data_IF_553222075816
#
_entry.id   IF_553222075816
#
_cell.length_a   1.000
_cell.length_b   1.000
_cell.length_c   1.000
_cell.angle_alpha   90.00
_cell.angle_beta   90.00
_cell.angle_gamma   90.00
#
_symmetry.space_group_name_H-M   'P 1'
#
loop_
_entity.id
_entity.type
_entity.pdbx_description
1 polymer ?
#
# COMPACT_ATOMS: atom_id res chain seq x y z
N UNK A 1 2.62 28.47 -7.11
CA UNK A 1 2.58 27.04 -6.77
C UNK A 1 2.33 26.25 -6.94
N UNK A 2 1.18 26.33 -8.31
CA UNK A 2 0.80 25.04 -9.11
C UNK A 2 1.49 24.83 -10.55
N UNK A 3 2.38 26.04 -11.00
CA UNK A 3 3.26 26.27 -11.36
C UNK A 3 4.89 25.37 -11.28
N UNK A 4 4.90 25.31 -9.88
CA UNK A 4 6.00 24.95 -9.06
C UNK A 4 5.55 23.23 -9.04
N UNK A 5 4.86 22.88 -8.59
CA UNK A 5 4.23 21.54 -8.13
C UNK A 5 4.44 20.64 -9.80
N UNK A 6 3.82 21.56 -10.36
CA UNK A 6 4.57 20.82 -11.70
C UNK A 6 5.93 20.42 -12.39
N UNK A 7 6.02 21.46 -11.93
CA UNK A 7 7.85 21.36 -12.21
C UNK A 7 8.30 20.14 -11.65
N UNK A 8 7.98 20.33 -10.47
CA UNK A 8 8.43 19.29 -8.67
C UNK A 8 8.37 17.96 -9.59
N UNK A 9 7.03 17.60 -10.10
CA UNK A 9 6.72 16.45 -10.32
C UNK A 9 7.07 15.91 -11.97
N UNK A 10 7.81 16.60 -12.90
CA UNK A 10 8.18 16.44 -13.84
C UNK A 10 9.73 16.24 -13.71
N UNK A 11 10.38 16.96 -12.73
CA UNK A 11 11.91 16.75 -11.80
C UNK A 11 11.82 15.04 -11.35
N UNK A 12 10.68 14.63 -11.41
CA UNK A 12 10.72 12.76 -10.62
C UNK A 12 10.93 12.03 -12.01
N UNK A 13 10.54 12.43 -13.02
CA UNK A 13 10.64 11.25 -14.51
C UNK A 13 12.16 11.27 -14.64
N UNK A 14 12.73 12.01 -14.27
CA UNK A 14 14.14 11.99 -14.54
C UNK A 14 15.23 10.99 -14.05
N UNK A 15 14.54 10.51 -12.70
CA UNK A 15 14.68 10.15 -11.92
C UNK A 15 14.05 8.83 -12.53
N UNK A 16 13.35 8.34 -13.30
CA UNK A 16 12.44 7.12 -13.22
C UNK A 16 12.16 6.88 -14.72
N UNK A 17 12.71 6.81 -15.89
CA UNK A 17 12.61 7.47 -16.94
C UNK A 17 11.63 6.45 -17.63
N UNK A 18 11.78 5.19 -17.40
CA UNK A 18 11.10 4.05 -17.82
C UNK A 18 9.49 3.83 -16.79
N UNK A 19 8.86 5.29 -16.46
CA UNK A 19 7.48 5.25 -16.05
C UNK A 19 6.99 6.56 -16.95
N UNK A 20 5.68 6.54 -17.12
CA UNK A 20 4.86 7.83 -17.60
C UNK A 20 3.53 7.97 -16.90
N UNK A 21 3.69 7.34 -15.63
CA UNK A 21 2.81 8.11 -14.60
C UNK A 21 3.49 8.36 -13.50
N UNK A 22 2.95 9.03 -12.57
CA UNK A 22 3.52 8.83 -10.84
C UNK A 22 2.50 8.28 -9.82
N UNK A 23 2.73 7.67 -9.12
CA UNK A 23 1.66 6.65 -8.37
C UNK A 23 1.14 7.58 -7.34
N UNK A 24 0.22 7.67 -7.12
CA UNK A 24 -0.40 9.25 -6.09
C UNK A 24 -0.91 8.16 -5.07
N UNK A 25 -0.52 8.63 -3.35
CA UNK A 25 -0.93 7.31 -2.50
C UNK A 25 -1.31 8.57 -1.50
N UNK A 26 -2.84 8.17 -0.66
CA UNK A 26 -2.99 8.80 0.21
C UNK A 26 -2.76 8.00 1.33
N UNK A 27 -2.65 7.75 3.07
CA UNK A 27 -2.59 7.27 3.95
C UNK A 27 -1.96 5.72 3.70
N UNK A 28 -0.68 5.71 2.98
CA UNK A 28 -0.61 4.70 2.22
C UNK A 28 -1.36 3.61 1.74
N UNK A 29 -2.93 4.35 1.41
CA UNK A 29 -3.53 3.90 0.14
C UNK A 29 -3.19 4.22 -1.31
N UNK A 30 -3.08 3.69 -2.37
CA UNK A 30 -3.17 3.91 -3.68
C UNK A 30 -4.17 4.18 -3.75
N UNK A 31 -3.92 6.37 -4.69
CA UNK A 31 -5.23 6.87 -4.60
C UNK A 31 -5.36 7.07 -6.36
N UNK A 32 -4.52 6.34 -7.25
CA UNK A 32 -4.68 6.79 -8.55
C UNK A 32 -3.15 7.38 -8.76
N UNK A 33 -3.03 7.67 -10.20
CA UNK A 33 -1.98 8.09 -10.75
C UNK A 33 -1.81 9.48 -11.51
N UNK A 34 -1.22 9.90 -11.63
CA UNK A 34 -1.01 11.52 -12.53
C UNK A 34 0.29 10.94 -13.76
N UNK A 35 -0.40 11.19 -14.82
CA UNK A 35 -0.19 11.17 -15.84
C UNK A 35 1.19 12.41 -16.51
N UNK A 36 2.48 11.53 -16.89
CA UNK A 36 3.44 12.95 -17.45
C UNK A 36 3.09 14.00 -18.29
N UNK A 37 2.13 13.18 -19.41
CA UNK A 37 1.69 13.96 -20.47
C UNK A 37 0.21 15.02 -20.11
N UNK A 38 -0.19 14.97 -19.08
CA UNK A 38 -0.82 15.60 -18.62
C UNK A 38 -0.79 16.77 -17.19
N UNK A 39 0.24 16.27 -17.08
CA UNK A 39 1.47 17.36 -16.42
C UNK A 39 1.92 18.25 -17.52
N UNK A 40 2.82 17.96 -18.18
CA UNK A 40 3.00 18.52 -19.83
C UNK A 40 1.91 19.41 -20.12
N UNK A 41 0.75 19.03 -20.60
CA UNK A 41 -0.36 19.67 -21.51
C UNK A 41 -0.49 20.73 -20.17
N UNK A 42 -0.92 20.80 -18.61
CA UNK A 42 -1.62 21.84 -17.93
C UNK A 42 -0.17 22.60 -17.89
N UNK A 43 0.86 22.44 -17.75
CA UNK A 43 2.13 23.49 -17.55
C UNK A 43 2.17 24.72 -18.69
N UNK A 44 1.69 23.77 -20.42
CA UNK A 44 1.48 24.23 -21.24
C UNK A 44 0.72 25.35 -21.28
N UNK A 45 -0.53 25.05 -20.84
CA UNK A 45 -1.91 25.52 -21.29
C UNK A 45 -2.05 26.58 -19.51
N UNK A 46 -1.02 26.23 -18.56
CA UNK A 46 -1.05 27.33 -17.44
C UNK A 46 -2.23 27.11 -16.62
N UNK A 47 -2.24 26.24 -16.39
CA UNK A 47 -3.71 25.69 -15.84
C UNK A 47 -3.59 24.24 -14.95
N UNK A 48 -2.25 23.81 -14.53
CA UNK A 48 -2.50 21.83 -14.10
C UNK A 48 -2.73 22.39 -13.10
N UNK A 49 -3.48 21.68 -12.31
CA UNK A 49 -3.94 21.55 -11.32
C UNK A 49 -3.85 20.09 -10.72
N UNK A 50 -3.17 19.53 -9.64
CA UNK A 50 -2.46 17.95 -9.50
C UNK A 50 -3.96 17.25 -9.08
N UNK A 51 -4.78 17.35 -8.21
CA UNK A 51 -5.99 17.07 -8.06
C UNK A 51 -6.69 16.76 -9.04
N UNK A 52 -7.23 17.84 -9.85
CA UNK A 52 -8.24 17.33 -11.07
C UNK A 52 -7.16 16.24 -12.12
N UNK A 53 -6.40 16.46 -12.20
CA UNK A 53 -4.98 15.56 -13.18
C UNK A 53 -4.68 13.83 -12.37
N UNK A 54 -5.21 13.59 -10.56
CA UNK A 54 -5.39 12.19 -10.52
C UNK A 54 -6.18 11.35 -11.75
N UNK A 55 -6.02 10.63 -11.81
CA UNK A 55 -6.69 9.34 -12.68
C UNK A 55 -6.54 7.96 -11.58
N UNK A 56 -7.95 7.48 -11.02
CA UNK A 56 -8.45 6.46 -10.99
C UNK A 56 -7.92 5.20 -11.78
N UNK A 57 -6.75 4.68 -11.46
CA UNK A 57 -7.00 3.16 -12.76
C UNK A 57 -7.23 1.53 -12.21
N UNK A 58 -7.63 0.61 -12.49
CA UNK A 58 -7.71 -0.87 -12.07
C UNK A 58 -6.43 -1.32 -12.10
N UNK A 59 -6.41 -2.07 -10.92
CA UNK A 59 -4.89 -2.29 -10.53
C UNK A 59 -4.28 -3.56 -11.82
N UNK A 60 -5.44 -4.01 -12.62
CA UNK A 60 -4.87 -5.03 -13.27
C UNK A 60 -4.28 -3.48 -14.95
N UNK A 61 -4.92 -3.21 -14.82
CA UNK A 61 -4.43 -1.87 -16.23
C UNK A 61 -3.47 -1.15 -15.92
N UNK A 62 -2.87 -1.17 -14.45
CA UNK A 62 -1.80 -0.20 -13.84
C UNK A 62 -0.32 -0.73 -14.43
N UNK A 63 -0.05 -1.67 -15.04
CA UNK A 63 1.26 -1.83 -15.08
C UNK A 63 1.32 -1.57 -17.06
N UNK A 64 0.60 -1.43 -17.55
CA UNK A 64 0.59 -1.00 -19.02
C UNK A 64 0.50 0.57 -19.04
N UNK A 65 -0.11 0.78 -18.38
CA UNK A 65 -0.42 2.54 -18.22
C UNK A 65 0.80 3.21 -17.78
N UNK A 66 1.34 2.52 -17.18
CA UNK A 66 2.68 2.95 -15.80
C UNK A 66 3.84 2.82 -16.97
N UNK A 67 4.22 1.72 -17.43
CA UNK A 67 5.64 1.71 -17.91
C UNK A 67 5.27 1.86 -19.20
N UNK A 68 6.41 2.78 -19.81
CA UNK A 68 6.92 3.01 -21.05
C UNK A 68 6.96 1.75 -21.93
N UNK A 69 7.88 0.83 -21.76
CA UNK A 69 8.12 -0.18 -21.96
C UNK A 69 8.52 -1.30 -20.95
N UNK A 70 8.75 -2.54 -21.44
CA UNK A 70 8.95 -3.71 -20.30
C UNK A 70 9.88 -3.34 -19.22
N UNK A 71 9.06 -3.33 -18.09
CA UNK A 71 9.82 -3.00 -16.40
C UNK A 71 11.16 -4.16 -16.15
N UNK A 72 11.74 -3.91 -15.74
CA UNK A 72 13.06 -4.58 -15.14
C UNK A 72 13.22 -4.45 -14.11
N UNK A 73 13.89 -5.68 -12.52
CA UNK A 73 14.64 -4.90 -11.60
C UNK A 73 14.61 -4.27 -11.60
N UNK A 74 15.55 -3.10 -11.78
CA UNK A 74 16.22 -2.18 -12.13
C UNK A 74 15.24 -0.78 -11.80
N UNK A 75 13.75 -1.08 -12.64
CA UNK A 75 13.09 0.38 -13.00
C UNK A 75 12.38 0.87 -11.62
N UNK A 76 12.90 1.36 -11.19
CA UNK A 76 12.24 2.45 -10.28
C UNK A 76 10.96 4.11 -10.30
N UNK A 77 9.94 3.64 -9.32
CA UNK A 77 8.55 4.18 -9.81
C UNK A 77 8.63 5.17 -8.43
N UNK A 78 8.32 6.59 -9.09
CA UNK A 78 8.33 7.23 -7.60
C UNK A 78 6.92 7.40 -7.15
N UNK A 79 6.65 7.69 -5.85
CA UNK A 79 5.15 7.91 -5.54
C UNK A 79 4.90 8.82 -4.59
N UNK A 80 4.08 9.67 -4.71
CA UNK A 80 3.55 11.14 -4.22
C UNK A 80 2.41 10.91 -3.66
N UNK A 81 2.29 11.82 -2.27
CA UNK A 81 0.99 12.29 -1.97
C UNK A 81 0.04 12.97 -2.66
N UNK A 82 -0.93 13.57 -2.59
CA UNK A 82 -2.28 14.04 -2.67
C UNK A 82 -1.87 15.59 -3.30
N UNK A 83 -0.54 16.14 -2.39
CA UNK A 83 -0.39 17.73 -2.65
C UNK A 83 0.73 17.31 -2.85
N UNK A 84 1.08 16.31 -3.72
CA UNK A 84 2.19 16.22 -4.94
C UNK A 84 3.81 16.08 -4.04
N UNK A 85 4.28 15.83 -2.52
CA UNK A 85 5.21 15.16 -2.31
C UNK A 85 5.70 14.01 -2.65
N UNK A 86 7.38 13.82 -2.61
CA UNK A 86 7.97 12.76 -3.18
C UNK A 86 7.47 11.77 -1.82
N UNK A 87 6.69 10.75 -1.67
CA UNK A 87 7.11 10.25 -0.46
C UNK A 87 8.32 9.09 -0.26
N UNK A 88 8.30 8.37 -1.35
CA UNK A 88 9.47 7.36 -1.94
C UNK A 88 9.60 7.31 -3.28
N UNK A 89 10.75 6.62 -3.75
CA UNK A 89 11.35 5.65 -4.52
C UNK A 89 11.26 4.51 -4.67
N UNK A 90 10.25 3.83 -5.31
CA UNK A 90 10.13 2.56 -4.98
C UNK A 90 10.77 1.56 -6.63
N UNK A 91 11.18 -0.36 -5.99
CA UNK A 91 11.54 -0.91 -6.96
C UNK A 91 10.27 -1.43 -7.93
N UNK A 92 10.60 -2.22 -8.99
CA UNK A 92 9.43 -2.96 -9.06
C UNK A 92 9.27 -4.10 -8.48
N UNK A 93 10.11 -4.70 -7.81
CA UNK A 93 10.02 -5.71 -6.88
C UNK A 93 9.23 -5.41 -6.05
N UNK A 94 9.66 -3.94 -5.06
CA UNK A 94 8.31 -3.87 -4.46
C UNK A 94 6.73 -3.48 -4.62
N UNK A 95 6.69 -2.66 -6.44
CA UNK A 95 5.49 -3.07 -7.24
C UNK A 95 4.77 -3.66 -7.58
N UNK A 96 5.57 -5.13 -8.14
CA UNK A 96 4.72 -6.62 -7.93
C UNK A 96 4.31 -6.87 -6.43
N UNK A 97 4.88 -6.63 -5.51
CA UNK A 97 4.75 -7.04 -3.96
C UNK A 97 3.40 -6.42 -3.65
N UNK A 98 3.28 -5.24 -4.29
CA UNK A 98 1.84 -4.17 -3.34
C UNK A 98 0.95 -4.38 -4.79
N UNK A 99 0.95 -4.57 -6.11
CA UNK A 99 -0.05 -4.31 -7.24
C UNK A 99 -0.24 -6.17 -7.46
N UNK A 100 0.12 -6.89 -7.59
CA UNK A 100 0.55 -8.45 -7.53
C UNK A 100 0.86 -9.54 -6.91
N UNK A 101 0.04 -9.45 -5.81
CA UNK A 101 0.16 -9.74 -4.49
C UNK A 101 0.01 -11.48 -4.74
N UNK A 102 -0.65 -11.69 -5.22
CA UNK A 102 -1.04 -13.59 -5.86
C UNK A 102 0.43 -13.99 -6.13
N UNK A 103 1.11 -13.54 -6.56
CA UNK A 103 3.04 -14.07 -7.31
C UNK A 103 3.59 -13.91 -5.86
N UNK A 104 3.58 -13.26 -5.23
CA UNK A 104 4.20 -13.47 -3.95
C UNK A 104 4.08 -13.96 -2.71
N UNK A 105 2.37 -14.21 -2.44
CA UNK A 105 1.71 -14.73 -1.07
C UNK A 105 2.70 -16.54 -1.54
N UNK A 106 2.54 -16.74 -3.19
CA UNK A 106 2.31 -18.30 -3.61
C UNK A 106 4.14 -18.54 -2.78
N UNK A 107 5.36 -17.57 -2.50
CA UNK A 107 6.43 -17.54 -2.24
C UNK A 107 6.64 -17.35 -0.58
N UNK A 108 5.63 -16.91 -0.17
CA UNK A 108 5.59 -16.73 1.57
C UNK A 108 5.76 -17.86 2.47
N UNK A 109 6.64 -18.06 2.74
CA UNK A 109 7.27 -19.80 3.43
C UNK A 109 7.05 -19.62 4.97
N UNK A 110 6.24 -18.44 5.29
CA UNK A 110 6.37 -18.37 6.99
C UNK A 110 4.78 -18.71 7.37
N UNK A 111 3.72 -19.42 6.38
CA UNK A 111 2.51 -19.99 7.11
C UNK A 111 2.76 -20.91 8.03
N UNK A 112 3.10 -22.25 7.93
CA UNK A 112 3.58 -23.13 9.12
C UNK A 112 3.68 -22.86 10.61
N UNK A 113 4.76 -21.93 10.46
CA UNK A 113 5.05 -20.77 12.04
C UNK A 113 3.79 -20.00 12.28
N UNK A 114 3.28 -19.25 11.70
CA UNK A 114 2.09 -18.61 11.72
C UNK A 114 0.76 -18.91 12.12
N UNK A 115 0.57 -19.99 11.02
CA UNK A 115 -0.26 -21.12 11.54
C UNK A 115 -0.83 -21.97 13.06
N UNK A 116 0.44 -22.29 13.64
CA UNK A 116 0.20 -22.58 14.93
C UNK A 116 -0.04 -22.13 16.13
N UNK A 117 0.16 -20.22 15.82
CA UNK A 117 -0.01 -19.27 16.91
C UNK A 117 -1.26 -19.12 17.80
N UNK A 118 -1.64 -19.31 18.77
CA UNK A 118 -2.63 -19.69 19.79
C UNK A 118 -3.48 -17.92 19.45
N UNK A 119 -2.75 -16.83 18.79
CA UNK A 119 -3.37 -15.78 18.42
C UNK A 119 -3.87 -15.28 17.13
N UNK A 120 -4.97 -14.00 16.82
CA UNK A 120 -5.20 -14.28 15.56
C UNK A 120 -3.68 -13.37 15.23
N UNK A 121 -3.12 -13.42 13.91
CA UNK A 121 -1.91 -12.83 12.93
C UNK A 121 -2.35 -12.52 11.99
N UNK A 122 -2.16 -11.00 10.98
CA UNK A 122 -2.42 -10.42 9.76
C UNK A 122 -1.09 -9.50 9.33
N UNK A 123 -0.80 -10.35 8.25
CA UNK A 123 0.77 -9.50 7.91
C UNK A 123 0.14 -8.43 6.81
N UNK A 124 0.50 -7.95 6.77
CA UNK A 124 0.43 -7.04 5.24
C UNK A 124 1.78 -6.10 4.83
N UNK A 125 1.32 -5.75 3.98
CA UNK A 125 2.65 -5.00 3.04
C UNK A 125 2.66 -3.59 3.75
N UNK A 126 3.54 -2.92 3.40
CA UNK A 126 3.71 -1.33 3.62
C UNK A 126 2.33 -0.28 3.16
N UNK A 127 1.54 -1.07 2.02
CA UNK A 127 0.39 -0.21 1.49
C UNK A 127 -0.82 -1.07 2.38
N UNK A 128 -0.60 -2.24 3.28
CA UNK A 128 -1.71 -2.09 4.37
C UNK A 128 -2.44 -3.34 3.63
N UNK A 129 -2.11 -3.25 2.37
CA UNK A 129 -2.70 -4.82 1.66
C UNK A 129 -2.08 -6.08 2.48
N UNK A 130 -3.34 -6.77 3.02
CA UNK A 130 -3.90 -8.69 3.72
C UNK A 130 -2.56 -9.19 2.84
N UNK A 131 -1.77 -9.93 2.95
CA UNK A 131 -0.74 -10.65 2.40
C UNK A 131 -1.23 -11.81 3.35
N UNK A 132 -1.75 -12.29 4.15
CA UNK A 132 -1.77 -13.31 4.73
C UNK A 132 -2.59 -12.94 6.43
N UNK A 133 -3.28 -14.01 6.43
CA UNK A 133 -3.95 -14.22 7.69
C UNK A 133 -4.27 -15.71 8.54
N UNK A 134 -3.61 -15.41 9.46
CA UNK A 134 -4.01 -17.50 9.87
C UNK A 134 -5.01 -17.56 10.45
N UNK A 135 -5.33 -18.98 10.71
CA UNK A 135 -6.66 -19.50 10.86
C UNK A 135 -7.37 -19.27 12.07
N UNK A 136 -6.87 -17.97 12.99
CA UNK A 136 -7.52 -17.48 14.11
C UNK A 136 -8.39 -16.05 13.46
N UNK A 137 -7.68 -15.47 12.92
CA UNK A 137 -7.52 -14.53 12.37
C UNK A 137 -8.79 -14.76 11.47
N UNK A 138 -9.10 -15.40 10.23
CA UNK A 138 -10.10 -15.71 9.58
C UNK A 138 -11.02 -16.06 9.85
N UNK A 139 -10.64 -16.77 11.28
CA UNK A 139 -11.99 -16.77 12.30
C UNK A 139 -12.79 -15.61 12.92
N UNK A 140 -12.15 -15.48 13.47
CA UNK A 140 -12.67 -13.93 13.98
C UNK A 140 -12.92 -12.95 13.40
N UNK A 141 -12.69 -12.72 12.47
CA UNK A 141 -12.65 -11.88 11.00
C UNK A 141 -14.02 -12.31 10.41
N UNK A 142 -14.29 -13.39 10.63
CA UNK A 142 -15.59 -13.83 9.67
C UNK A 142 -15.63 -14.21 8.27
N UNK A 143 -14.56 -13.97 8.06
CA UNK A 143 -14.27 -13.90 6.11
C UNK A 143 -13.05 -13.75 5.53
N UNK A 144 -12.73 -14.14 4.71
CA UNK A 144 -11.30 -14.04 3.93
C UNK A 144 -11.26 -12.38 3.12
N UNK A 145 -10.43 -11.89 4.03
CA UNK A 145 -9.50 -10.41 4.07
C UNK A 145 -8.37 -10.24 3.04
N UNK A 146 -7.83 -11.37 2.60
CA UNK A 146 -6.75 -11.40 1.67
C UNK A 146 -6.67 -10.48 0.14
N UNK A 147 -5.61 -9.83 0.49
CA UNK A 147 -6.12 -8.42 -1.12
C UNK A 147 -6.56 -7.70 -0.15
N UNK A 148 -7.73 -7.40 0.63
CA UNK A 148 -7.84 -6.52 1.32
C UNK A 148 -7.09 -5.18 2.01
N UNK A 149 -7.18 -3.84 1.55
CA UNK A 149 -6.85 -3.28 2.93
C UNK A 149 -7.51 -3.25 4.53
N UNK A 150 -6.00 -3.55 5.14
CA UNK A 150 -6.23 -3.54 6.85
C UNK A 150 -7.57 -3.02 7.64
N UNK A 151 -7.50 -1.60 6.96
CA UNK A 151 -8.50 -0.92 7.62
C UNK A 151 -10.19 -1.43 7.40
N UNK A 152 -10.05 -2.25 5.97
CA UNK A 152 -11.63 -3.09 6.03
C UNK A 152 -12.15 -4.27 7.08
N UNK A 153 -10.68 -5.01 7.63
CA UNK A 153 -10.56 -5.83 8.67
C UNK A 153 -11.11 -5.01 9.86
N UNK A 154 -10.13 -3.77 10.35
CA UNK A 154 -10.14 -3.18 11.99
C UNK A 154 -11.26 -2.59 11.45
N UNK A 155 -12.15 -2.35 10.46
CA UNK A 155 -13.39 -1.85 10.80
C UNK A 155 -14.83 -2.53 11.16
N UNK A 156 -14.20 -3.97 11.65
CA UNK A 156 -14.97 -4.79 12.10
C UNK A 156 -14.85 -4.79 13.47
N UNK A 157 -13.97 -4.14 14.44
CA UNK A 157 -13.57 -4.21 15.83
C UNK A 157 -13.97 -2.31 16.12
N UNK A 158 -14.66 -2.33 17.38
CA UNK A 158 -14.43 -1.56 18.20
C UNK A 158 -12.94 -1.53 18.55
N UNK A 159 -12.57 0.12 18.58
CA UNK A 159 -10.73 0.27 18.65
C UNK A 159 -10.98 1.43 19.41
N UNK A 160 -10.39 1.05 20.79
CA UNK A 160 -10.10 2.06 21.97
C UNK A 160 -8.85 2.47 22.21
N UNK A 161 -8.39 3.39 22.51
CA UNK A 161 -6.31 4.04 22.86
C UNK A 161 -6.66 3.95 24.11
N UNK A 162 -6.18 3.31 24.82
CA UNK A 162 -6.28 3.41 26.44
C UNK A 162 -4.24 3.10 26.38
N UNK A 163 -3.87 4.47 27.06
CA UNK A 163 -2.92 4.51 26.85
C UNK A 163 -1.76 4.47 25.96
N UNK A 164 -0.84 3.42 26.27
CA UNK A 164 -0.05 2.69 25.12
C UNK A 164 -0.48 1.88 24.90
N UNK A 165 -1.67 1.28 24.58
CA UNK A 165 -2.36 -0.32 24.01
C UNK A 165 -3.46 0.65 23.22
N UNK A 166 -3.99 -0.49 22.02
CA UNK A 166 -5.07 -0.54 21.15
C UNK A 166 -5.85 -2.03 21.54
N UNK A 167 -7.03 -1.55 22.21
CA UNK A 167 -7.83 -2.50 22.77
C UNK A 167 -8.87 -2.15 21.30
N UNK A 168 -9.30 -3.42 21.30
CA UNK A 168 -9.90 -4.24 19.93
C UNK A 168 -10.89 -4.76 20.10
N UNK A 169 -11.86 -4.72 20.23
CA UNK A 169 -13.32 -5.50 20.66
C UNK A 169 -13.99 -5.75 19.86
N UNK A 170 -14.46 -7.12 19.42
CA UNK A 170 -15.56 -7.66 18.50
C UNK A 170 -16.61 -8.78 19.45
N UNK A 171 -17.68 -8.49 19.02
CA UNK A 171 -18.41 -9.35 19.52
C UNK A 171 -18.02 -9.54 21.30
N UNK A 172 -17.99 -10.62 21.68
CA UNK A 172 -17.57 -11.39 23.40
C UNK A 172 -15.84 -11.16 23.22
N UNK A 173 -15.15 -10.64 22.31
CA UNK A 173 -13.19 -11.17 22.35
C UNK A 173 -12.95 -9.80 22.46
N UNK A 174 -11.93 -9.61 23.40
CA UNK A 174 -11.32 -8.38 23.72
C UNK A 174 -9.63 -8.73 23.29
N UNK A 175 -9.04 -7.94 22.28
CA UNK A 175 -7.68 -8.40 22.25
C UNK A 175 -6.68 -6.96 22.46
N UNK A 176 -5.69 -6.69 22.72
CA UNK A 176 -4.54 -5.85 22.53
C UNK A 176 -3.95 -5.65 21.12
N UNK A 177 -4.28 -5.01 20.16
CA UNK A 177 -3.46 -4.62 18.96
C UNK A 177 -2.36 -4.34 18.66
N UNK A 178 -1.04 -5.01 18.38
CA UNK A 178 0.36 -5.18 18.37
C UNK A 178 0.24 -4.77 16.85
N UNK A 179 1.18 -3.84 16.77
CA UNK A 179 1.48 -3.50 15.44
C UNK A 179 2.71 -3.45 14.96
N UNK A 180 3.42 -4.09 14.46
CA UNK A 180 4.92 -4.23 14.60
C UNK A 180 5.60 -3.84 13.03
N UNK A 181 6.17 -3.34 12.65
CA UNK A 181 6.87 -3.21 11.24
C UNK A 181 8.41 -3.75 10.65
N UNK A 182 8.56 -4.24 9.80
CA UNK A 182 9.75 -5.11 9.49
C UNK A 182 9.97 -4.72 7.99
N UNK A 183 11.50 -4.71 8.03
CA UNK A 183 12.31 -4.86 6.61
C UNK A 183 13.04 -5.92 6.50
N UNK A 184 12.30 -6.60 5.06
CA UNK A 184 13.54 -7.52 4.47
C UNK A 184 14.04 -6.65 2.91
N UNK A 185 15.01 -7.37 2.87
CA UNK A 185 15.94 -6.96 1.81
C UNK A 185 15.21 -6.01 0.69
N UNK A 186 14.15 -6.25 0.04
CA UNK A 186 13.73 -5.36 -0.55
C UNK A 186 12.03 -5.42 -0.11
N UNK A 187 11.45 -5.80 0.85
CA UNK A 187 9.87 -5.89 0.99
C UNK A 187 9.41 -5.29 2.47
N UNK A 188 8.85 -4.28 2.51
CA UNK A 188 8.36 -3.72 4.08
C UNK A 188 7.03 -4.23 4.55
N UNK A 189 7.46 -5.13 5.60
CA UNK A 189 5.84 -5.11 6.01
C UNK A 189 5.55 -5.10 7.37
N UNK A 190 3.94 -5.26 7.53
CA UNK A 190 3.68 -5.17 8.77
C UNK A 190 2.92 -6.18 9.67
N UNK A 191 3.30 -6.74 10.78
CA UNK A 191 2.07 -7.79 11.20
C UNK A 191 1.40 -7.41 12.49
N UNK A 192 0.36 -7.41 12.19
CA UNK A 192 -0.82 -7.08 13.26
C UNK A 192 -1.33 -8.45 14.36
N UNK A 193 -0.60 -8.61 15.28
CA UNK A 193 -0.88 -9.68 16.36
C UNK A 193 -2.11 -9.00 17.19
N UNK A 194 -3.15 -9.89 17.41
CA UNK A 194 -4.32 -9.20 18.50
C UNK A 194 -4.32 -10.48 20.02
N UNK A 195 -4.08 -10.10 20.02
CA UNK A 195 -2.86 -10.79 21.53
C UNK A 195 -4.19 -10.67 22.47
N UNK A 196 -4.82 -12.22 23.34
CA UNK A 196 -6.10 -11.98 23.65
C UNK A 196 -6.02 -11.00 25.03
N UNK A 197 -6.95 -10.24 25.80
CA UNK A 197 -6.90 -9.28 27.19
C UNK A 197 -7.48 -10.71 28.34
N UNK A 198 -6.70 -11.22 28.75
CA UNK A 198 -7.10 -12.07 29.99
C UNK A 198 -7.48 -10.93 30.93
#
# INVERSE_FOLDING_TARGET
MEKDIAQKLLGLFFKAPLVHALLVFEDNEFFGVVFKRDIELGMREGNFELYENINTIRVDELSSMLFANQATSTTVIPVIDKVGNLVKIMTYEEYESHFHFDRYIANFSVSPVLDNLDHPVVVTNHFKRILYMNNLAMETAGKDYLGWNVNSLLKQFDIEIAGEKMIVTKDDKVFHLHIHYSLAENFSYHVYQFLPVN
#
